data_IF_407936308949
#
_entry.id   IF_407936308949
#
_cell.length_a   1.000
_cell.length_b   1.000
_cell.length_c   1.000
_cell.angle_alpha   90.00
_cell.angle_beta   90.00
_cell.angle_gamma   90.00
#
_symmetry.space_group_name_H-M   'P 1'
#
loop_
_entity.id
_entity.type
_entity.pdbx_description
1 polymer ?
#
# COMPACT_ATOMS: atom_id res chain seq x y z
N UNK A 1 -43.13 -22.49 -17.64
CA UNK A 1 -41.75 -22.90 -17.89
C UNK A 1 -40.51 -21.51 -17.97
N UNK A 2 -40.87 -20.85 -18.93
CA UNK A 2 -40.22 -19.90 -19.25
C UNK A 2 -39.86 -18.31 -18.61
N UNK A 3 -40.69 -18.35 -17.64
CA UNK A 3 -40.46 -17.25 -16.34
C UNK A 3 -39.72 -18.33 -14.81
N UNK A 4 -39.79 -19.24 -15.08
CA UNK A 4 -39.11 -20.56 -13.92
C UNK A 4 -37.30 -20.45 -14.45
N UNK A 5 -37.25 -20.73 -15.64
CA UNK A 5 -35.93 -20.59 -16.73
C UNK A 5 -35.33 -19.22 -16.45
N UNK A 6 -36.37 -18.08 -16.75
CA UNK A 6 -35.63 -16.71 -16.61
C UNK A 6 -35.48 -16.36 -14.78
N UNK A 7 -35.66 -16.66 -14.20
CA UNK A 7 -35.63 -16.43 -12.57
C UNK A 7 -34.47 -17.92 -12.24
N UNK A 8 -34.39 -18.70 -12.92
CA UNK A 8 -32.91 -19.42 -12.68
C UNK A 8 -31.63 -19.31 -13.60
N UNK A 9 -32.06 -18.75 -14.53
CA UNK A 9 -30.88 -17.77 -15.47
C UNK A 9 -30.12 -16.89 -14.24
N UNK A 10 -31.27 -15.83 -13.88
CA UNK A 10 -30.86 -14.77 -13.13
C UNK A 10 -30.34 -15.14 -12.19
N UNK A 11 -30.47 -16.26 -11.28
CA UNK A 11 -30.05 -16.35 -10.21
C UNK A 11 -28.23 -17.60 -10.16
N UNK A 12 -27.89 -17.95 -10.93
CA UNK A 12 -26.77 -18.55 -11.84
C UNK A 12 -25.75 -17.38 -12.04
N UNK A 13 -25.73 -16.09 -12.93
CA UNK A 13 -25.22 -15.17 -13.10
C UNK A 13 -25.44 -14.15 -11.76
N UNK A 14 -23.95 -13.83 -11.13
CA UNK A 14 -23.56 -12.94 -9.84
C UNK A 14 -23.33 -11.35 -10.18
N UNK A 15 -23.26 -11.44 -11.91
CA UNK A 15 -23.72 -9.68 -11.81
C UNK A 15 -24.83 -9.38 -12.70
N UNK A 16 -25.51 -10.31 -12.94
CA UNK A 16 -27.09 -9.53 -13.74
C UNK A 16 -27.93 -9.46 -12.23
N UNK A 17 -27.51 -10.64 -11.24
CA UNK A 17 -28.45 -10.48 -10.02
C UNK A 17 -27.94 -9.17 -9.51
N UNK A 18 -26.46 -8.34 -9.33
CA UNK A 18 -26.13 -7.58 -8.87
C UNK A 18 -26.85 -6.31 -9.14
N UNK A 19 -26.52 -6.50 -10.56
CA UNK A 19 -27.15 -5.03 -11.31
C UNK A 19 -29.01 -5.18 -10.77
N UNK A 20 -29.78 -6.55 -10.92
CA UNK A 20 -30.78 -6.08 -10.21
C UNK A 20 -31.31 -5.91 -9.07
N UNK A 21 -30.71 -6.19 -8.06
CA UNK A 21 -31.13 -6.20 -7.23
C UNK A 21 -30.56 -4.47 -6.91
N UNK A 22 -29.38 -3.58 -7.12
CA UNK A 22 -29.33 -1.92 -7.40
C UNK A 22 -30.11 -1.14 -7.88
N UNK A 23 -31.02 -2.04 -8.81
CA UNK A 23 -32.06 -1.39 -9.68
C UNK A 23 -33.46 -1.53 -8.83
N UNK A 24 -33.41 -2.73 -7.99
CA UNK A 24 -34.98 -2.89 -7.66
C UNK A 24 -34.34 -1.91 -6.44
N UNK A 25 -33.56 -1.75 -5.96
CA UNK A 25 -33.82 -1.33 -4.34
C UNK A 25 -33.54 0.67 -4.64
N UNK A 26 -32.97 1.09 -6.11
CA UNK A 26 -33.03 2.02 -6.60
C UNK A 26 -34.56 2.57 -6.79
N UNK A 27 -35.21 1.77 -7.33
CA UNK A 27 -36.92 1.99 -7.61
C UNK A 27 -37.76 2.09 -6.59
N UNK A 28 -37.34 1.18 -5.42
CA UNK A 28 -37.67 1.21 -4.20
C UNK A 28 -37.71 2.35 -3.90
N UNK A 29 -36.44 2.85 -3.05
CA UNK A 29 -36.39 3.76 -2.32
C UNK A 29 -36.41 5.09 -2.92
N UNK A 30 -36.39 5.70 -4.63
CA UNK A 30 -36.50 6.86 -4.84
C UNK A 30 -37.63 6.94 -5.21
N UNK A 31 -38.44 6.02 -5.68
CA UNK A 31 -39.99 5.60 -6.27
C UNK A 31 -41.14 6.12 -5.01
N UNK A 32 -40.71 5.09 -3.94
CA UNK A 32 -41.14 5.60 -2.77
C UNK A 32 -41.69 6.93 -2.59
N UNK A 33 -40.48 7.64 -2.43
CA UNK A 33 -40.20 9.27 -1.75
C UNK A 33 -41.04 10.08 -3.38
N UNK A 34 -40.78 9.44 -4.46
CA UNK A 34 -41.14 10.26 -5.43
C UNK A 34 -43.23 9.82 -5.67
N UNK A 35 -43.29 8.77 -5.11
CA UNK A 35 -44.74 8.26 -5.44
C UNK A 35 -45.46 9.47 -4.41
N UNK A 36 -45.19 9.50 -3.05
CA UNK A 36 -45.65 10.50 -1.76
C UNK A 36 -45.86 11.58 -2.13
N UNK A 37 -44.39 11.98 -2.55
CA UNK A 37 -44.72 13.82 -3.25
C UNK A 37 -45.54 13.68 -4.24
N UNK A 38 -45.81 12.91 -5.56
CA UNK A 38 -46.76 13.11 -6.76
C UNK A 38 -47.85 13.31 -5.82
N UNK A 39 -48.22 12.64 -5.34
CA UNK A 39 -49.94 12.87 -4.24
C UNK A 39 -50.73 14.00 -3.51
N UNK A 40 -49.14 15.14 -3.05
CA UNK A 40 -49.80 16.30 -2.58
C UNK A 40 -49.22 17.24 -3.30
N UNK A 41 -48.01 16.94 -4.58
CA UNK A 41 -48.06 18.95 -5.12
C UNK A 41 -47.54 17.99 -6.93
N UNK A 42 -48.15 17.18 -7.14
CA UNK A 42 -48.31 16.85 -8.33
C UNK A 42 -46.76 16.47 -9.03
N UNK A 43 -47.25 15.88 -9.99
CA UNK A 43 -46.17 15.56 -11.12
C UNK A 43 -44.64 16.35 -11.16
N UNK A 44 -44.73 17.47 -11.73
CA UNK A 44 -43.65 18.08 -12.14
C UNK A 44 -42.77 18.57 -10.72
N UNK A 45 -43.60 19.05 -10.27
CA UNK A 45 -42.72 19.28 -8.69
C UNK A 45 -41.79 18.52 -7.87
N UNK A 46 -42.74 17.27 -7.53
CA UNK A 46 -42.41 16.03 -7.27
C UNK A 46 -41.49 15.58 -7.92
N UNK A 47 -41.34 15.22 -9.34
CA UNK A 47 -40.15 15.01 -9.84
C UNK A 47 -38.98 16.07 -9.92
N UNK A 48 -38.63 16.95 -9.69
CA UNK A 48 -37.69 18.47 -9.46
C UNK A 48 -36.98 18.38 -7.87
N UNK A 49 -37.94 17.89 -7.24
CA UNK A 49 -38.13 17.86 -5.49
C UNK A 49 -37.16 16.51 -4.97
N UNK A 50 -37.84 15.30 -5.85
CA UNK A 50 -37.32 13.97 -5.54
C UNK A 50 -35.50 13.82 -6.02
N UNK A 51 -35.98 14.41 -7.60
CA UNK A 51 -34.90 14.11 -8.07
C UNK A 51 -33.14 15.36 -7.40
N UNK A 52 -33.63 16.30 -7.08
CA UNK A 52 -33.08 17.18 -6.30
C UNK A 52 -32.12 16.41 -4.83
N UNK A 53 -33.59 15.56 -4.05
CA UNK A 53 -32.98 14.73 -3.06
C UNK A 53 -31.95 13.68 -3.26
N UNK A 54 -32.52 12.95 -4.36
CA UNK A 54 -31.25 12.65 -4.31
C UNK A 54 -29.70 12.95 -5.14
N UNK A 55 -30.00 14.03 -6.12
CA UNK A 55 -28.44 14.61 -6.62
C UNK A 55 -27.74 14.99 -4.59
N UNK A 56 -28.29 16.01 -3.78
CA UNK A 56 -27.73 16.34 -2.81
C UNK A 56 -27.64 14.79 -1.73
N UNK A 57 -27.94 14.19 -1.44
CA UNK A 57 -27.81 11.92 -1.12
C UNK A 57 -26.50 11.94 -1.68
N UNK A 58 -26.61 11.90 -2.70
CA UNK A 58 -25.33 11.71 -3.74
C UNK A 58 -23.76 12.28 -3.81
N UNK A 59 -24.27 13.64 -3.27
CA UNK A 59 -23.37 14.46 -3.01
C UNK A 59 -22.75 14.49 -1.60
N UNK A 60 -23.74 14.05 -0.95
CA UNK A 60 -23.16 13.90 0.95
C UNK A 60 -22.36 12.49 0.97
N UNK A 61 -22.51 11.15 0.37
CA UNK A 61 -21.95 9.99 0.27
C UNK A 61 -21.28 10.08 -0.80
N UNK A 62 -20.60 10.65 -2.02
CA UNK A 62 -19.56 10.80 -2.40
C UNK A 62 -18.74 11.96 -1.57
N UNK A 63 -18.99 12.74 -1.14
CA UNK A 63 -18.12 13.30 0.10
C UNK A 63 -17.55 12.34 0.82
N UNK A 64 -18.54 11.67 1.44
CA UNK A 64 -17.92 10.75 2.17
C UNK A 64 -16.73 9.68 2.06
N UNK A 65 -17.28 9.36 1.08
CA UNK A 65 -16.40 8.68 -0.36
C UNK A 65 -15.04 9.08 -0.47
N UNK A 66 -14.80 10.09 -0.79
CA UNK A 66 -14.00 10.69 -1.38
C UNK A 66 -13.08 11.06 -0.29
N UNK A 67 -13.80 11.42 0.81
CA UNK A 67 -12.88 11.72 2.35
C UNK A 67 -12.10 10.15 2.76
N UNK A 68 -13.18 9.39 2.51
CA UNK A 68 -12.31 7.95 3.39
C UNK A 68 -11.56 7.10 1.89
N UNK A 69 -11.66 7.76 0.90
CA UNK A 69 -11.37 6.56 -0.01
C UNK A 69 -12.15 5.58 -0.40
N UNK A 70 -13.30 5.54 -0.11
CA UNK A 70 -14.63 3.88 -0.14
C UNK A 70 -15.31 4.24 -1.36
N UNK A 71 -15.72 3.23 -1.56
CA UNK A 71 -16.97 3.17 -2.43
C UNK A 71 -16.61 2.57 -3.36
N UNK A 72 -17.20 3.59 -4.84
CA UNK A 72 -16.55 3.18 -5.96
C UNK A 72 -15.34 4.05 -6.04
N UNK A 73 -14.49 3.62 -5.38
CA UNK A 73 -12.78 4.20 -5.70
C UNK A 73 -12.18 4.03 -6.67
N UNK A 74 -11.27 4.65 -7.43
CA UNK A 74 -10.05 4.32 -7.84
C UNK A 74 -9.00 3.06 -7.62
N UNK A 75 -8.25 2.92 -8.06
CA UNK A 75 -7.21 2.00 -7.81
C UNK A 75 -6.46 1.95 -6.80
N UNK A 76 -6.14 1.38 -6.03
CA UNK A 76 -5.43 1.03 -4.91
C UNK A 76 -3.75 1.00 -4.68
N UNK A 77 -3.08 1.70 -3.97
CA UNK A 77 -1.17 1.54 -4.61
C UNK A 77 -1.22 0.34 -4.37
N UNK A 78 -0.16 0.41 -5.55
CA UNK A 78 0.62 -0.71 -5.61
C UNK A 78 2.09 -1.17 -5.61
N UNK A 79 3.15 -1.65 -6.10
CA UNK A 79 4.21 -2.28 -6.06
C UNK A 79 4.19 -2.29 -7.52
N UNK A 80 4.96 -1.85 -8.69
CA UNK A 80 4.96 -2.34 -10.14
C UNK A 80 6.81 -2.20 -10.41
N UNK A 81 6.62 -3.19 -11.42
CA UNK A 81 8.28 -3.82 -11.00
C UNK A 81 8.91 -3.22 -12.44
N UNK A 82 9.98 -2.01 -12.50
CA UNK A 82 10.32 -1.65 -13.34
C UNK A 82 11.65 -2.36 -14.13
N UNK A 83 12.08 -2.85 -13.28
CA UNK A 83 13.53 -3.46 -13.82
C UNK A 83 13.68 -4.91 -12.83
N UNK A 84 14.12 -6.31 -13.07
CA UNK A 84 14.66 -6.98 -12.42
C UNK A 84 16.13 -7.37 -12.88
N UNK A 85 17.26 -6.37 -12.32
CA UNK A 85 18.74 -6.56 -12.96
C UNK A 85 19.26 -8.09 -11.43
N UNK A 86 20.49 -8.55 -12.39
CA UNK A 86 21.24 -9.75 -11.95
C UNK A 86 22.56 -9.15 -11.81
N UNK A 87 22.82 -9.03 -10.60
CA UNK A 87 24.52 -9.10 -10.30
C UNK A 87 24.80 -7.38 -10.11
N UNK A 88 25.08 -6.48 -11.71
CA UNK A 88 25.74 -5.45 -11.51
C UNK A 88 24.32 -4.53 -11.86
N UNK A 89 24.02 -3.31 -10.64
CA UNK A 89 23.66 -2.76 -10.82
C UNK A 89 23.39 -1.19 -11.63
N UNK A 90 25.01 -1.30 -12.29
CA UNK A 90 24.86 -0.51 -13.04
C UNK A 90 24.76 -0.75 -14.12
N UNK A 91 23.91 -1.63 -14.74
CA UNK A 91 23.33 -2.30 -15.62
C UNK A 91 22.07 -2.18 -15.96
N UNK A 92 21.40 -1.72 -14.80
CA UNK A 92 19.80 -1.50 -14.44
C UNK A 92 19.22 -0.22 -15.49
N UNK A 93 18.09 -1.02 -15.82
CA UNK A 93 17.24 -0.18 -16.66
C UNK A 93 16.56 1.21 -16.21
N UNK A 94 16.81 1.49 -14.86
CA UNK A 94 16.74 2.82 -14.38
C UNK A 94 18.11 3.74 -14.02
N UNK A 95 17.65 4.54 -14.96
CA UNK A 95 19.40 5.45 -14.02
C UNK A 95 19.59 5.73 -12.45
N UNK A 96 18.67 5.90 -12.14
CA UNK A 96 18.41 6.22 -10.50
C UNK A 96 19.24 5.03 -9.31
N UNK A 97 18.83 3.71 -10.13
CA UNK A 97 19.04 2.51 -9.32
C UNK A 97 20.24 2.09 -10.00
N UNK A 98 21.00 2.56 -10.93
CA UNK A 98 22.82 2.66 -10.94
C UNK A 98 23.33 3.54 -10.12
N UNK A 99 22.38 4.31 -9.50
CA UNK A 99 23.59 5.50 -8.34
C UNK A 99 23.51 4.40 -6.91
N UNK A 100 23.17 2.97 -7.11
CA UNK A 100 23.01 2.34 -5.69
C UNK A 100 24.12 1.39 -5.32
N UNK A 101 25.68 1.61 -4.71
CA UNK A 101 26.59 0.84 -4.45
C UNK A 101 25.82 -0.79 -4.83
N UNK A 102 26.98 -2.10 -5.47
CA UNK A 102 26.56 -2.98 -5.49
C UNK A 102 26.76 -4.00 -4.14
N UNK A 103 26.00 -4.90 -3.74
CA UNK A 103 26.52 -5.85 -2.22
C UNK A 103 27.24 -5.62 -1.50
N UNK A 104 28.25 -6.07 -2.71
CA UNK A 104 29.92 -6.75 -2.26
C UNK A 104 30.41 -5.50 -1.94
N UNK A 105 30.39 -4.19 -2.41
CA UNK A 105 31.17 -2.84 -2.33
C UNK A 105 30.90 -2.15 -0.95
N UNK A 106 29.73 -2.68 -0.05
CA UNK A 106 29.34 -2.51 0.85
C UNK A 106 29.58 -3.16 2.17
N UNK A 107 30.45 -3.01 3.52
CA UNK A 107 30.39 -3.67 4.40
C UNK A 107 29.27 -4.92 5.11
N UNK A 108 29.56 -6.56 5.44
CA UNK A 108 28.38 -6.57 5.64
C UNK A 108 27.97 -6.46 6.98
N UNK A 109 26.37 -6.54 7.37
CA UNK A 109 25.68 -6.29 8.79
C UNK A 109 26.54 -7.02 9.74
N UNK A 110 27.13 -8.13 9.52
CA UNK A 110 27.98 -8.73 10.90
C UNK A 110 28.93 -8.09 10.94
N UNK A 111 29.86 -7.54 9.80
CA UNK A 111 31.13 -6.65 9.93
C UNK A 111 30.73 -5.00 10.94
N UNK A 112 29.70 -4.53 10.03
CA UNK A 112 28.81 -3.40 11.14
C UNK A 112 28.95 -3.91 12.36
N UNK A 113 28.06 -4.71 13.63
CA UNK A 113 28.01 -5.42 14.34
C UNK A 113 29.33 -5.11 14.89
N UNK A 114 30.30 -5.87 14.76
CA UNK A 114 31.67 -6.23 15.32
C UNK A 114 32.14 -4.90 15.42
N UNK A 115 32.61 -4.38 14.62
CA UNK A 115 33.22 -2.98 14.35
C UNK A 115 32.27 -1.67 15.10
N UNK A 116 31.37 -1.39 15.54
CA UNK A 116 30.59 -0.52 16.05
C UNK A 116 30.35 -0.33 17.08
N UNK A 117 31.00 -1.81 18.03
CA UNK A 117 30.83 -1.85 19.79
C UNK A 117 30.08 -1.71 20.44
N UNK A 118 28.37 -1.27 19.29
CA UNK A 118 27.42 -1.19 20.25
C UNK A 118 26.59 -1.99 20.40
N UNK A 119 26.48 -1.89 22.30
CA UNK A 119 25.63 -2.57 22.79
C UNK A 119 24.81 -3.27 22.52
N UNK A 120 23.48 -2.87 21.76
CA UNK A 120 22.23 -3.37 21.52
C UNK A 120 22.88 -4.09 20.61
N UNK A 121 23.33 -3.73 19.38
CA UNK A 121 24.10 -4.73 17.95
C UNK A 121 24.11 -5.53 18.09
N UNK A 122 25.32 -6.10 19.30
CA UNK A 122 26.27 -6.79 19.98
C UNK A 122 25.50 -7.72 20.46
N UNK A 123 24.71 -7.76 21.68
CA UNK A 123 23.71 -8.40 22.49
C UNK A 123 22.89 -9.28 21.66
N UNK A 124 22.28 -8.73 20.53
CA UNK A 124 21.41 -9.37 19.41
C UNK A 124 22.13 -10.10 18.42
N UNK A 125 23.28 -9.62 17.88
CA UNK A 125 23.40 -10.42 17.05
C UNK A 125 25.11 -10.58 16.70
N UNK A 126 25.66 -11.00 18.33
CA UNK A 126 27.55 -10.85 18.11
C UNK A 126 27.87 -11.94 19.96
N UNK A 127 26.00 -12.54 19.83
CA UNK A 127 26.61 -13.33 21.66
C UNK A 127 26.89 -14.78 21.11
N UNK A 128 27.47 -15.52 21.94
CA UNK A 128 27.28 -17.24 21.47
C UNK A 128 27.18 -18.14 22.64
N UNK A 129 26.62 -19.31 22.99
CA UNK A 129 26.09 -19.65 23.84
C UNK A 129 27.62 -19.81 24.65
N UNK A 130 27.23 -20.17 26.23
CA UNK A 130 28.39 -20.26 27.16
C UNK A 130 28.48 -21.56 27.75
N UNK A 131 28.98 -21.99 28.02
CA UNK A 131 29.18 -23.34 28.64
C UNK A 131 28.41 -23.31 30.41
N UNK A 132 28.05 -21.78 30.68
CA UNK A 132 27.75 -21.65 31.74
C UNK A 132 26.32 -21.41 31.81
N UNK A 133 25.42 -20.98 30.74
CA UNK A 133 24.86 -21.16 30.36
C UNK A 133 23.97 -22.46 29.96
N UNK A 134 24.78 -23.03 29.25
CA UNK A 134 24.27 -24.73 28.92
C UNK A 134 24.87 -25.63 29.75
N UNK A 135 24.69 -26.19 30.93
CA UNK A 135 25.47 -26.72 31.69
C UNK A 135 24.87 -28.42 31.54
N UNK A 136 23.70 -28.55 30.69
CA UNK A 136 23.67 -29.68 30.67
C UNK A 136 24.08 -30.45 29.33
N UNK A 137 24.89 -29.50 28.32
CA UNK A 137 25.39 -30.03 26.97
C UNK A 137 26.57 -29.98 26.64
N UNK A 138 27.13 -31.86 26.74
CA UNK A 138 28.41 -31.80 26.21
C UNK A 138 28.81 -31.03 25.46
N UNK A 139 30.30 -31.00 25.43
CA UNK A 139 31.31 -30.51 24.29
C UNK A 139 31.34 -29.91 23.14
N UNK A 140 30.56 -31.44 22.75
CA UNK A 140 30.67 -31.30 20.72
C UNK A 140 29.47 -30.84 20.76
N UNK A 141 28.37 -31.04 21.36
CA UNK A 141 26.49 -30.30 21.34
C UNK A 141 26.92 -28.80 21.52
N UNK A 142 27.76 -28.54 22.56
CA UNK A 142 27.88 -27.00 22.73
C UNK A 142 28.57 -26.54 21.56
N UNK A 143 29.81 -26.62 21.14
CA UNK A 143 29.87 -26.17 19.74
C UNK A 143 29.43 -26.59 18.63
N UNK A 144 28.59 -27.23 18.39
CA UNK A 144 26.95 -27.59 17.30
C UNK A 144 26.45 -26.11 17.50
N UNK A 145 26.19 -26.10 18.85
CA UNK A 145 25.07 -24.81 18.96
C UNK A 145 25.58 -23.35 19.00
N UNK A 146 27.45 -23.33 19.40
CA UNK A 146 28.18 -22.23 18.75
C UNK A 146 28.29 -21.77 17.24
N UNK A 147 28.13 -23.04 16.42
CA UNK A 147 28.66 -22.62 14.61
C UNK A 147 27.04 -22.25 14.34
N UNK A 148 25.70 -22.88 15.37
CA UNK A 148 24.49 -22.16 14.24
C UNK A 148 24.21 -21.06 14.94
N UNK A 149 24.99 -20.53 16.07
CA UNK A 149 24.60 -18.91 16.50
C UNK A 149 25.54 -18.41 15.77
N UNK A 150 26.61 -18.56 15.85
CA UNK A 150 27.59 -18.02 14.68
C UNK A 150 27.05 -17.36 13.22
N UNK A 151 26.58 -18.91 12.68
CA UNK A 151 25.73 -18.83 10.97
C UNK A 151 25.11 -17.67 11.45
N UNK A 152 23.94 -17.81 12.19
CA UNK A 152 23.01 -16.79 11.90
C UNK A 152 23.63 -15.26 12.39
N UNK A 153 24.53 -14.97 13.34
CA UNK A 153 25.07 -13.78 13.18
C UNK A 153 25.65 -13.53 12.11
N UNK A 154 26.19 -14.06 11.35
CA UNK A 154 26.63 -13.84 9.57
C UNK A 154 25.93 -13.49 8.83
N UNK A 155 24.77 -14.47 8.69
CA UNK A 155 23.77 -14.13 8.20
C UNK A 155 22.83 -13.46 8.16
N UNK A 156 22.97 -12.47 8.82
CA UNK A 156 21.86 -11.02 9.27
C UNK A 156 22.57 -9.80 8.14
N UNK A 157 20.96 -9.25 7.61
CA UNK A 157 20.83 -8.25 6.67
C UNK A 157 21.16 -7.18 7.31
N UNK A 158 21.55 -5.79 6.25
CA UNK A 158 21.43 -4.40 7.00
C UNK A 158 20.03 -4.22 7.21
N UNK A 159 19.24 -4.24 6.29
CA UNK A 159 17.99 -3.98 6.86
C UNK A 159 17.13 -4.79 8.11
N UNK A 160 18.00 -6.25 8.53
CA UNK A 160 17.70 -6.52 9.79
C UNK A 160 17.96 -5.79 10.72
N UNK A 161 19.51 -5.63 10.79
CA UNK A 161 20.68 -4.78 11.40
C UNK A 161 19.36 -3.26 11.96
N UNK A 162 19.06 -2.48 10.51
CA UNK A 162 18.58 -1.22 10.67
C UNK A 162 17.39 -1.23 11.32
N UNK A 163 16.26 -2.37 11.88
CA UNK A 163 15.24 -2.64 12.39
C UNK A 163 15.75 -2.61 14.07
N UNK A 164 17.31 -3.31 14.25
CA UNK A 164 17.53 -3.36 15.66
C UNK A 164 18.01 -2.27 16.43
N UNK A 165 18.97 -1.79 15.52
CA UNK A 165 20.00 -1.04 15.74
C UNK A 165 20.68 -0.15 14.98
N UNK A 166 19.84 1.14 14.35
CA UNK A 166 19.80 1.32 13.09
C UNK A 166 20.71 2.87 13.38
N UNK A 167 21.18 3.52 14.34
CA UNK A 167 22.24 4.19 14.49
C UNK A 167 23.87 3.54 14.00
N UNK A 168 23.74 2.07 14.38
CA UNK A 168 24.77 1.33 13.59
C UNK A 168 24.63 1.31 12.39
N UNK A 169 23.93 1.33 11.36
CA UNK A 169 23.58 1.57 10.17
C UNK A 169 23.53 3.02 9.44
N UNK A 170 23.10 3.70 10.25
CA UNK A 170 23.04 5.48 10.30
C UNK A 170 24.51 6.41 10.05
N UNK A 171 25.73 5.59 11.41
CA UNK A 171 26.86 5.52 11.51
C UNK A 171 27.73 5.22 10.16
N UNK A 172 27.11 3.79 9.20
CA UNK A 172 27.97 3.56 7.99
C UNK A 172 27.24 4.13 6.80
N UNK A 173 26.80 5.37 7.13
CA UNK A 173 26.59 5.86 5.97
C UNK A 173 25.67 5.41 4.93
N UNK A 174 24.74 4.48 5.56
CA UNK A 174 23.35 3.33 5.00
C UNK A 174 21.87 4.09 4.79
N UNK A 175 22.05 5.34 5.18
CA UNK A 175 20.89 6.39 5.49
C UNK A 175 21.20 7.19 4.09
N UNK A 176 21.87 7.80 3.97
CA UNK A 176 22.53 8.59 2.56
C UNK A 176 23.37 8.03 1.43
N UNK A 177 23.22 6.60 1.08
CA UNK A 177 23.92 6.04 -0.31
C UNK A 177 23.77 6.59 -1.49
N UNK A 178 23.99 8.27 -1.52
CA UNK A 178 23.37 9.02 -2.67
C UNK A 178 22.16 9.18 -2.49
N UNK A 179 21.01 9.17 -3.79
CA UNK A 179 19.96 9.54 -3.39
C UNK A 179 18.92 8.14 -2.83
N UNK A 180 20.06 6.93 -2.65
CA UNK A 180 19.20 6.08 -1.65
C UNK A 180 19.28 6.09 -0.31
N UNK A 181 18.20 5.41 0.53
CA UNK A 181 18.49 5.22 2.30
C UNK A 181 17.64 3.70 2.22
N UNK A 182 18.61 2.79 3.12
CA UNK A 182 18.41 1.63 3.44
C UNK A 182 17.14 1.67 4.12
N UNK A 183 16.07 1.01 3.48
CA UNK A 183 14.98 0.14 5.06
C UNK A 183 14.99 -0.73 5.90
N UNK A 184 14.62 -0.68 7.23
CA UNK A 184 14.11 -1.43 8.01
C UNK A 184 13.89 -2.22 7.35
N UNK A 185 13.96 -4.31 7.90
CA UNK A 185 12.57 -4.98 7.79
C UNK A 185 11.07 -4.27 8.05
N UNK A 186 11.13 -3.93 9.33
CA UNK A 186 9.94 -3.69 9.67
C UNK A 186 9.37 -2.57 8.66
N UNK A 187 9.82 -1.76 7.61
CA UNK A 187 9.14 -0.88 6.83
C UNK A 187 9.01 -1.43 5.66
N UNK A 188 9.89 -2.48 4.64
CA UNK A 188 10.21 -2.95 3.45
C UNK A 188 9.17 -3.93 3.55
N UNK A 189 8.67 -4.68 4.44
CA UNK A 189 7.68 -5.97 4.10
C UNK A 189 6.78 -6.35 2.91
N UNK A 190 6.12 -4.83 3.10
CA UNK A 190 4.85 -4.78 1.83
C UNK A 190 5.75 -4.72 0.39
N UNK A 191 6.82 -3.87 0.12
CA UNK A 191 7.61 -4.03 -1.39
C UNK A 191 8.47 -5.74 -1.09
N UNK A 192 9.22 -5.71 0.00
CA UNK A 192 9.63 -7.82 -0.19
C UNK A 192 8.87 -8.61 -0.85
N UNK A 193 7.35 -8.85 -0.21
CA UNK A 193 6.16 -9.58 -0.30
C UNK A 193 6.20 -9.10 -2.02
N UNK A 194 6.05 -8.19 -2.81
CA UNK A 194 5.87 -7.86 -4.40
C UNK A 194 6.88 -8.76 -5.00
N UNK A 195 8.17 -7.73 -4.69
CA UNK A 195 9.47 -8.49 -4.87
C UNK A 195 9.45 -10.17 -5.64
N UNK A 196 8.93 -11.12 -4.11
CA UNK A 196 8.65 -12.17 -4.41
C UNK A 196 8.12 -12.83 -4.96
N UNK A 197 6.92 -12.35 -5.04
CA UNK A 197 6.03 -12.53 -6.03
C UNK A 197 6.26 -12.11 -7.66
N UNK A 198 7.10 -11.10 -7.95
CA UNK A 198 7.37 -11.00 -9.28
C UNK A 198 8.77 -11.53 -9.54
N UNK A 199 10.07 -11.81 -8.49
CA UNK A 199 10.51 -13.12 -9.42
C UNK A 199 10.31 -14.61 -9.11
N UNK A 200 9.10 -15.17 -8.49
CA UNK A 200 8.73 -16.30 -8.66
C UNK A 200 7.54 -16.76 -9.75
N UNK A 201 7.27 -15.14 -10.31
CA UNK A 201 6.51 -15.17 -11.93
C UNK A 201 7.93 -15.25 -13.09
N UNK A 202 8.65 -15.00 -12.60
CA UNK A 202 9.85 -15.74 -13.52
C UNK A 202 10.30 -16.10 -13.58
N UNK A 203 10.45 -17.61 -13.75
CA UNK A 203 10.76 -18.70 -14.02
C UNK A 203 12.19 -19.02 -14.92
N UNK A 204 12.58 -17.65 -15.54
CA UNK A 204 14.34 -17.49 -16.21
C UNK A 204 15.27 -17.24 -15.14
N UNK A 205 14.94 -16.59 -13.84
CA UNK A 205 15.75 -16.45 -12.87
C UNK A 205 16.59 -17.53 -12.20
N UNK A 206 15.38 -18.83 -12.50
CA UNK A 206 15.71 -20.08 -11.66
C UNK A 206 15.58 -20.54 -10.26
N UNK A 207 14.64 -19.35 -9.88
CA UNK A 207 13.48 -19.86 -8.19
C UNK A 207 12.17 -20.34 -8.61
N UNK A 208 11.48 -21.24 -8.07
CA UNK A 208 10.80 -21.46 -7.72
C UNK A 208 9.74 -21.86 -6.68
N UNK A 209 10.71 -21.53 -6.15
CA UNK A 209 10.32 -21.42 -4.04
C UNK A 209 10.94 -20.34 -3.54
N UNK A 210 10.16 -19.63 -2.76
CA UNK A 210 10.53 -18.63 -1.48
C UNK A 210 11.60 -19.24 -0.69
N UNK A 211 11.88 -20.84 -0.75
CA UNK A 211 13.20 -21.69 -0.19
C UNK A 211 14.39 -21.69 -0.51
N UNK A 212 14.08 -21.09 -2.38
CA UNK A 212 15.39 -21.18 -2.56
C UNK A 212 16.44 -19.80 -2.79
N UNK A 213 15.45 -18.78 -2.10
CA UNK A 213 16.32 -17.44 -2.21
C UNK A 213 16.62 -16.83 -0.74
N UNK A 214 17.08 -15.85 -0.26
CA UNK A 214 17.17 -15.36 0.44
C UNK A 214 16.68 -13.62 0.37
N UNK A 215 15.87 -12.87 1.22
CA UNK A 215 15.88 -11.59 0.90
C UNK A 215 16.79 -10.88 1.99
N UNK A 216 18.18 -9.98 0.93
CA UNK A 216 18.91 -9.20 1.39
C UNK A 216 18.23 -7.93 2.01
N UNK A 217 18.46 -6.74 1.41
CA UNK A 217 18.22 -5.63 1.81
C UNK A 217 17.18 -4.78 0.88
N UNK A 218 16.83 -4.11 1.65
CA UNK A 218 15.78 -3.21 0.75
C UNK A 218 16.22 -1.49 1.01
N UNK A 219 16.51 -0.61 -0.34
CA UNK A 219 16.58 0.56 -0.79
C UNK A 219 15.40 1.34 -0.31
N UNK A 220 15.18 2.70 -0.22
CA UNK A 220 14.52 3.31 -1.34
C UNK A 220 14.93 4.84 -1.49
N UNK A 221 13.97 5.38 -2.80
CA UNK A 221 14.64 7.06 -2.85
C UNK A 221 12.98 7.68 -3.22
N UNK A 222 13.22 8.52 -3.40
CA UNK A 222 11.94 9.45 -3.80
C UNK A 222 11.07 9.45 -2.04
N UNK A 223 9.68 9.58 -2.57
CA UNK A 223 8.51 9.93 -2.06
C UNK A 223 8.68 10.92 -1.31
N UNK A 224 7.40 11.09 -0.31
CA UNK A 224 7.11 11.80 0.74
C UNK A 224 8.44 11.84 1.67
N UNK A 225 8.16 13.18 2.47
CA UNK A 225 9.58 13.31 3.27
C UNK A 225 9.03 12.52 4.56
N UNK A 226 9.95 11.71 5.03
CA UNK A 226 9.57 10.75 6.27
C UNK A 226 9.81 11.96 6.98
N UNK A 227 9.03 12.01 8.62
CA UNK A 227 9.19 12.58 10.02
C UNK A 227 10.73 11.85 10.51
N UNK A 228 11.42 12.90 11.12
CA UNK A 228 12.37 12.57 12.05
C UNK A 228 12.66 11.76 12.73
N UNK A 229 13.19 11.20 13.26
CA UNK A 229 12.92 9.76 13.90
C UNK A 229 12.65 10.24 15.47
N UNK A 230 13.28 11.99 15.65
CA UNK A 230 12.61 11.98 17.15
C UNK A 230 12.09 13.99 16.84
N UNK A 231 10.74 13.87 16.48
CA UNK A 231 10.40 15.20 16.18
C UNK A 231 9.67 15.69 17.14
N UNK A 232 10.14 16.91 17.50
CA UNK A 232 9.22 17.82 18.17
C UNK A 232 7.99 18.56 17.91
N UNK A 233 7.08 18.63 18.54
CA UNK A 233 5.63 19.58 18.14
C UNK A 233 5.79 20.30 16.95
N UNK A 234 6.48 20.67 16.63
CA UNK A 234 6.46 22.38 15.90
C UNK A 234 7.21 21.11 14.76
N UNK A 235 7.68 20.21 14.50
CA UNK A 235 8.21 19.69 13.62
C UNK A 235 6.91 18.68 12.84
N UNK A 236 6.56 17.69 14.02
CA UNK A 236 4.73 17.32 13.46
C UNK A 236 4.18 18.48 12.34
N UNK A 237 3.80 19.74 13.23
CA UNK A 237 2.84 21.07 12.35
C UNK A 237 3.57 21.40 11.52
N UNK A 238 4.81 21.48 11.01
CA UNK A 238 5.59 21.99 9.89
C UNK A 238 5.60 20.73 8.48
N UNK A 239 5.44 19.18 9.14
CA UNK A 239 5.35 18.51 8.22
C UNK A 239 4.12 18.03 7.44
N UNK A 240 2.97 18.52 8.99
CA UNK A 240 1.40 18.03 8.28
C UNK A 240 1.41 19.17 7.32
N UNK A 241 1.50 20.64 7.42
CA UNK A 241 1.73 22.07 6.73
C UNK A 241 2.01 21.48 5.08
N UNK A 242 3.05 21.05 5.58
CA UNK A 242 4.02 21.08 4.17
C UNK A 242 3.74 19.96 3.39
N UNK A 243 3.28 18.82 4.09
CA UNK A 243 3.07 17.96 3.47
C UNK A 243 1.15 18.10 2.43
N UNK A 244 0.50 18.55 3.26
CA UNK A 244 -0.64 19.04 2.66
C UNK A 244 -0.86 20.24 1.80
N UNK A 245 0.39 20.93 1.68
CA UNK A 245 0.61 21.81 0.35
C UNK A 245 0.67 21.16 -0.84
N UNK A 246 1.91 20.07 -0.42
CA UNK A 246 1.96 19.21 -1.61
C UNK A 246 0.81 18.45 -2.53
N UNK A 247 0.06 18.86 -2.97
CA UNK A 247 -0.66 18.47 -4.14
C UNK A 247 -0.13 17.11 -4.90
N UNK A 248 0.96 17.94 -5.56
CA UNK A 248 1.41 16.51 -6.59
C UNK A 248 2.04 15.26 -5.65
N UNK A 249 2.20 14.19 -5.67
CA UNK A 249 2.80 13.06 -5.32
C UNK A 249 4.21 12.62 -5.64
N UNK A 250 5.17 12.61 -4.68
CA UNK A 250 6.75 12.69 -5.96
C UNK A 250 6.89 10.93 -5.76
N UNK A 251 7.14 10.30 -7.41
CA UNK A 251 7.57 9.09 -7.36
C UNK A 251 8.74 8.58 -6.46
N UNK A 252 7.94 6.96 -5.54
CA UNK A 252 9.28 6.26 -5.13
C UNK A 252 9.26 5.25 -5.43
N UNK A 253 10.72 5.21 -5.56
CA UNK A 253 11.39 3.59 -5.83
C UNK A 253 12.00 2.95 -4.90
N UNK A 254 11.43 1.66 -4.61
CA UNK A 254 12.92 1.01 -4.08
C UNK A 254 13.07 -0.01 -4.49
N UNK A 255 14.17 -0.09 -4.30
CA UNK A 255 15.05 -1.61 -4.94
C UNK A 255 14.54 -2.62 -3.60
N UNK A 256 14.53 -4.22 -4.33
CA UNK A 256 14.30 -4.88 -2.98
C UNK A 256 15.63 -5.89 -3.68
N UNK A 257 16.40 -6.19 -3.01
CA UNK A 257 17.77 -7.13 -3.27
C UNK A 257 17.61 -8.85 -2.60
N UNK A 258 18.07 -9.93 -3.54
CA UNK A 258 17.97 -11.50 -2.97
C UNK A 258 18.97 -11.89 -4.14
N UNK A 259 18.84 -12.98 -3.15
CA UNK A 259 20.17 -14.19 -3.52
C UNK A 259 19.89 -15.61 -3.35
N UNK A 260 20.66 -16.10 -4.04
CA UNK A 260 20.21 -17.58 -4.17
C UNK A 260 20.67 -18.20 -3.13
N UNK A 261 19.74 -19.17 -2.16
CA UNK A 261 20.36 -19.98 -1.27
C UNK A 261 21.08 -21.47 -1.99
N UNK A 262 22.09 -22.01 -0.97
CA UNK A 262 22.61 -23.49 -1.07
C UNK A 262 21.51 -24.03 -1.00
N UNK A 263 21.30 -25.05 -1.64
CA UNK A 263 20.30 -26.64 -1.30
C UNK A 263 21.08 -27.24 -0.34
N UNK A 264 19.78 -27.42 0.71
CA UNK A 264 20.00 -27.80 1.93
C UNK A 264 19.30 -29.55 1.94
N UNK A 265 19.71 -30.46 2.52
CA UNK A 265 19.01 -31.19 2.77
C UNK A 265 18.37 -31.56 4.44
N UNK A 266 17.19 -31.59 4.11
CA UNK A 266 16.53 -31.35 5.10
C UNK A 266 15.94 -32.77 5.39
N UNK A 267 15.80 -33.06 6.75
CA UNK A 267 16.30 -34.51 6.91
C UNK A 267 15.01 -34.80 7.51
N UNK A 268 14.10 -35.70 7.36
CA UNK A 268 12.38 -35.80 7.40
C UNK A 268 12.62 -35.88 9.20
N UNK A 269 11.85 -34.69 9.40
CA UNK A 269 11.42 -34.81 11.09
C UNK A 269 12.14 -33.55 12.13
N UNK A 270 13.18 -33.20 11.35
CA UNK A 270 14.29 -32.22 11.80
C UNK A 270 14.03 -30.88 11.65
N UNK A 271 14.24 -29.67 12.02
CA UNK A 271 13.88 -28.54 11.87
C UNK A 271 14.43 -28.03 10.73
N UNK A 272 13.96 -27.19 9.57
CA UNK A 272 14.50 -26.60 8.80
C UNK A 272 15.72 -26.01 8.47
N UNK A 273 16.60 -26.11 8.00
CA UNK A 273 18.36 -25.23 8.53
C UNK A 273 18.15 -24.15 7.93
N UNK A 274 18.49 -22.97 8.64
CA UNK A 274 18.75 -22.04 8.34
C UNK A 274 19.23 -21.48 6.66
N UNK A 275 18.88 -20.86 5.43
CA UNK A 275 19.11 -20.78 4.23
C UNK A 275 20.05 -20.10 4.65
N UNK A 276 21.02 -20.09 4.02
CA UNK A 276 22.83 -19.51 3.42
C UNK A 276 22.64 -19.64 2.23
N UNK A 277 23.25 -18.22 2.68
CA UNK A 277 23.50 -17.16 0.60
C UNK A 277 24.50 -18.29 -0.18
N UNK A 278 24.29 -18.49 -1.08
CA UNK A 278 25.37 -18.75 -2.42
C UNK A 278 26.34 -18.07 -2.62
N UNK A 279 27.52 -17.43 -2.20
CA UNK A 279 27.91 -16.25 -2.99
C UNK A 279 28.52 -16.30 -4.27
N UNK A 280 28.40 -17.80 -4.77
CA UNK A 280 29.14 -18.06 -6.47
C UNK A 280 27.57 -16.88 -7.48
N UNK A 281 26.91 -16.78 -6.65
CA UNK A 281 25.24 -16.77 -7.39
C UNK A 281 25.26 -14.79 -7.11
N UNK A 282 24.98 -14.65 -8.29
CA UNK A 282 24.70 -12.99 -8.33
C UNK A 282 23.57 -12.32 -7.78
N UNK A 283 23.66 -11.26 -6.91
CA UNK A 283 22.55 -10.57 -6.79
C UNK A 283 21.58 -10.14 -7.31
N UNK A 284 20.18 -10.49 -7.40
CA UNK A 284 18.90 -10.26 -8.32
C UNK A 284 18.61 -8.68 -7.46
N UNK A 285 18.73 -8.10 -8.13
CA UNK A 285 17.78 -6.61 -7.59
C UNK A 285 16.59 -6.05 -8.08
N UNK A 286 15.29 -6.46 -7.09
CA UNK A 286 14.04 -6.01 -8.06
C UNK A 286 13.89 -4.58 -8.03
N UNK A 287 13.66 -3.88 -8.72
CA UNK A 287 13.47 -2.42 -9.03
C UNK A 287 12.10 -2.29 -9.48
N UNK A 288 11.67 -0.97 -8.15
CA UNK A 288 9.94 -1.60 -8.22
C UNK A 288 9.47 -0.05 -8.17
N UNK A 289 8.81 0.78 -8.43
CA UNK A 289 8.12 2.13 -8.17
C UNK A 289 6.65 2.22 -7.66
N UNK A 290 6.27 2.81 -6.40
CA UNK A 290 5.14 2.96 -5.91
C UNK A 290 4.23 3.46 -6.58
N UNK A 291 3.51 2.84 -7.46
CA UNK A 291 2.14 3.79 -8.17
C UNK A 291 1.20 3.30 -6.89
N UNK A 292 0.75 4.93 -6.85
CA UNK A 292 -0.14 5.62 -5.85
C UNK A 292 -2.00 5.01 -6.08
N UNK A 293 -1.80 4.86 -7.25
CA UNK A 293 -3.57 5.11 -7.72
C UNK A 293 -4.03 6.15 -7.96
N UNK A 294 -5.26 5.83 -7.85
CA UNK A 294 -6.40 6.99 -8.52
C UNK A 294 -7.82 6.56 -7.03
N UNK A 295 -6.91 6.09 -5.94
CA UNK A 295 -8.46 5.98 -4.90
C UNK A 295 -9.53 6.99 -5.10
N UNK A 296 -9.33 8.69 -4.87
CA UNK A 296 -10.05 9.29 -4.39
C UNK A 296 -10.29 10.35 -5.91
N UNK A 297 -9.93 10.28 -6.81
CA UNK A 297 -10.77 10.28 -8.38
C UNK A 297 -12.03 10.29 -8.72
N UNK A 298 -12.39 8.99 -8.76
CA UNK A 298 -13.75 8.37 -9.28
C UNK A 298 -15.12 9.39 -7.80
N UNK A 299 -14.29 9.12 -7.17
CA UNK A 299 -15.25 9.37 -5.40
C UNK A 299 -15.57 11.16 -6.05
N UNK A 300 -14.71 11.78 -5.94
CA UNK A 300 -14.67 13.00 -6.18
C UNK A 300 -15.27 13.44 -7.32
N UNK A 301 -15.46 13.16 -8.78
CA UNK A 301 -15.92 12.82 -9.66
C UNK A 301 -17.35 13.12 -9.61
N UNK A 302 -17.95 11.47 -8.93
CA UNK A 302 -19.43 11.68 -8.49
C UNK A 302 -19.85 12.68 -7.27
N UNK A 303 -18.45 13.05 -6.48
CA UNK A 303 -19.71 14.44 -5.69
C UNK A 303 -19.68 15.47 -6.04
N UNK A 304 -19.16 16.10 -6.96
CA UNK A 304 -18.50 17.44 -7.70
C UNK A 304 -19.63 17.59 -9.10
N UNK A 305 -20.03 15.88 -9.57
CA UNK A 305 -20.94 16.22 -10.84
C UNK A 305 -22.49 15.90 -10.02
N UNK A 306 -23.02 14.88 -8.41
CA UNK A 306 -24.08 14.79 -8.10
C UNK A 306 -24.27 16.83 -7.59
N UNK A 307 -23.11 16.72 -6.87
CA UNK A 307 -23.14 18.65 -6.40
C UNK A 307 -23.57 19.44 -7.34
N UNK A 308 -22.86 19.54 -8.56
CA UNK A 308 -23.58 20.80 -9.56
C UNK A 308 -24.53 20.64 -10.15
N UNK A 309 -25.26 19.21 -10.41
CA UNK A 309 -26.77 18.67 -10.62
C UNK A 309 -27.85 19.31 -9.59
N UNK A 310 -27.56 19.00 -8.11
CA UNK A 310 -28.10 19.23 -7.27
C UNK A 310 -28.24 21.22 -6.99
N UNK A 311 -27.59 21.66 -7.47
CA UNK A 311 -27.12 23.03 -7.50
C UNK A 311 -28.22 23.40 -8.42
N UNK A 312 -28.07 23.00 -9.64
CA UNK A 312 -29.18 23.84 -10.40
C UNK A 312 -30.78 22.99 -10.74
N UNK A 313 -30.87 21.95 -10.19
CA UNK A 313 -31.96 21.25 -9.48
C UNK A 313 -32.78 22.56 -8.35
N UNK A 314 -31.93 22.81 -7.28
CA UNK A 314 -32.20 23.91 -6.14
C UNK A 314 -32.73 25.11 -7.10
N UNK A 315 -31.87 25.46 -8.30
CA UNK A 315 -32.00 26.79 -9.11
C UNK A 315 -33.09 26.76 -9.56
N UNK A 316 -33.79 25.67 -10.18
CA UNK A 316 -34.99 25.50 -10.78
C UNK A 316 -35.75 25.39 -10.00
N UNK A 317 -36.26 24.89 -8.64
CA UNK A 317 -36.86 25.25 -7.43
C UNK A 317 -37.10 26.16 -7.43
N UNK A 318 -36.05 27.39 -7.25
CA UNK A 318 -36.13 28.85 -6.21
C UNK A 318 -36.74 29.50 -7.74
N UNK A 319 -36.39 29.29 -8.86
CA UNK A 319 -36.97 30.18 -9.84
C UNK A 319 -38.54 29.81 -10.02
N UNK A 320 -38.95 29.03 -9.94
CA UNK A 320 -40.47 28.55 -10.03
C UNK A 320 -40.98 28.67 -8.35
N UNK A 321 -40.52 28.66 -7.35
CA UNK A 321 -40.64 29.47 -6.28
C UNK A 321 -41.16 30.93 -6.58
N UNK A 322 -40.48 32.00 -7.19
CA UNK A 322 -40.44 33.41 -7.42
C UNK A 322 -41.35 33.04 -8.24
N UNK A 323 -41.94 32.79 -9.66
CA UNK A 323 -42.82 32.81 -10.63
C UNK A 323 -43.83 32.18 -10.01
N UNK A 324 -44.48 31.81 -8.75
CA UNK A 324 -45.89 30.93 -8.29
C UNK A 324 -45.94 32.62 -7.51
N UNK A 325 -45.26 32.79 -6.20
CA UNK A 325 -45.23 34.02 -5.38
C UNK A 325 -45.65 35.50 -6.35
N UNK A 326 -44.95 35.59 -7.51
CA UNK A 326 -45.56 36.58 -8.55
C UNK A 326 -46.87 36.95 -8.91
N UNK A 327 -46.86 35.22 -9.44
CA UNK A 327 -48.86 34.56 -9.75
C UNK A 327 -49.68 34.90 -8.82
N UNK A 328 -49.44 34.66 -7.34
CA UNK A 328 -50.09 35.28 -6.16
C UNK A 328 -50.59 36.40 -6.23
N UNK A 329 -49.11 37.27 -6.00
CA UNK A 329 -49.48 38.68 -5.78
C UNK A 329 -50.26 39.30 -6.82
N UNK A 330 -50.12 38.80 -8.38
CA UNK A 330 -51.25 39.45 -9.41
C UNK A 330 -52.58 38.82 -9.32
N UNK A 331 -52.54 38.04 -8.62
CA UNK A 331 -54.09 37.16 -8.25
C UNK A 331 -54.63 38.05 -7.19
N UNK A 332 -54.08 37.80 -5.97
CA UNK A 332 -54.73 39.18 -4.67
C UNK A 332 -54.78 40.51 -5.28
N UNK A 333 -53.88 40.84 -5.96
CA UNK A 333 -54.19 42.66 -6.16
C UNK A 333 -55.23 42.55 -7.40
N UNK A 334 -55.41 41.55 -8.19
CA UNK A 334 -56.61 41.82 -8.93
C UNK A 334 -57.77 41.17 -8.11
N UNK A 335 -57.82 41.16 -6.81
CA UNK A 335 -59.02 40.65 -6.08
C UNK A 335 -59.45 41.79 -5.27
N UNK A 336 -58.39 42.61 -5.31
CA UNK A 336 -58.46 43.94 -4.18
C UNK A 336 -59.17 44.89 -5.26
#
# INVERSE_FOLDING_TARGET
MGTLVTLAGLAWDPEIRGILVVATGFAVLLGSVWLVNVTNSGIRLATLMSAAALMGWMAILGSAWWMYGSGWKGDDPTWKTVDINVGDLGASGLELARLLPNPDEMPSAYELVVSSGDVVAVTNFDTLPTAAENPDLGADALAELRADRQLRNETITRSELASVARGVTDAAGLRALGPWRLLATTESGDAQAQASADVLAHPDLGFASPADYKLLDAYTTGGKPALKDDPNRLDRITHWISSSARITHPTRYTVVQLQAVLHQEVAAGAAPPRPVVDPDEPVVSVVMIRDLGWVRLRPALVTIGSFLIFLALCYWLHVRDKELMARREEFETARA
#
